data_IF_532162290434
#
_entry.id   IF_532162290434
#
_cell.length_a   1.000
_cell.length_b   1.000
_cell.length_c   1.000
_cell.angle_alpha   90.00
_cell.angle_beta   90.00
_cell.angle_gamma   90.00
#
_symmetry.space_group_name_H-M   'P 1'
#
loop_
_entity.id
_entity.type
_entity.pdbx_description
1 polymer ?
#
# COMPACT_ATOMS: atom_id res chain seq x y z
N UNK A 1 10.42 4.33 17.66
CA UNK A 1 9.54 3.95 16.16
C UNK A 1 9.87 4.67 15.52
N UNK A 2 10.20 4.66 14.48
CA UNK A 2 10.44 5.53 13.03
C UNK A 2 9.55 5.14 12.34
N UNK A 3 8.54 5.94 10.99
CA UNK A 3 8.34 5.87 9.79
C UNK A 3 6.46 5.34 10.09
N UNK A 4 6.09 5.84 11.70
CA UNK A 4 4.44 5.91 11.98
C UNK A 4 4.19 7.29 11.21
N UNK A 5 4.76 8.09 10.79
CA UNK A 5 4.15 9.30 9.71
C UNK A 5 3.54 8.54 8.59
N UNK A 6 4.75 7.59 7.73
CA UNK A 6 4.58 6.83 6.84
C UNK A 6 3.50 6.24 6.87
N UNK A 7 3.52 4.96 7.74
CA UNK A 7 2.46 4.49 8.11
C UNK A 7 0.99 4.67 8.11
N UNK A 8 0.87 5.68 8.71
CA UNK A 8 -0.44 6.23 8.71
C UNK A 8 -1.21 7.21 7.83
N UNK A 9 -0.04 7.05 7.12
CA UNK A 9 -0.66 8.22 5.44
C UNK A 9 -0.44 7.31 4.01
N UNK A 10 -0.16 5.60 4.55
CA UNK A 10 -0.27 4.99 3.47
C UNK A 10 -1.52 4.11 2.99
N UNK A 11 -2.46 4.63 2.08
CA UNK A 11 -3.66 4.15 1.92
C UNK A 11 -3.82 3.00 2.33
N UNK A 12 -3.07 2.01 1.59
CA UNK A 12 -3.33 0.76 2.18
C UNK A 12 -3.78 0.09 3.13
N UNK A 13 -3.72 1.17 4.11
CA UNK A 13 -4.27 0.80 5.42
C UNK A 13 -6.13 1.06 5.90
N UNK A 14 -6.45 1.90 4.53
CA UNK A 14 -8.20 2.42 4.21
C UNK A 14 -8.67 1.58 5.19
N UNK A 15 -9.76 1.47 6.10
CA UNK A 15 -10.72 0.59 6.38
C UNK A 15 -10.30 -0.61 8.20
N UNK A 16 -8.72 -0.22 7.92
CA UNK A 16 -8.10 -0.72 9.51
C UNK A 16 -8.15 0.23 10.68
N UNK A 17 -7.81 -0.70 11.49
CA UNK A 17 -7.30 -0.05 12.78
C UNK A 17 -6.43 -0.53 13.03
N UNK A 18 -4.97 0.23 13.14
CA UNK A 18 -3.57 0.03 13.16
C UNK A 18 -3.39 -0.67 14.48
N UNK A 19 -2.35 -1.29 14.83
CA UNK A 19 -1.55 -1.94 15.96
C UNK A 19 -0.37 -1.75 15.97
N UNK A 20 0.39 -0.78 16.04
CA UNK A 20 1.74 -0.83 16.34
C UNK A 20 2.58 -1.36 17.65
N UNK A 21 3.19 -2.23 17.05
CA UNK A 21 3.76 -3.18 18.54
C UNK A 21 5.54 -2.67 19.21
N UNK A 22 5.69 -1.65 18.60
CA UNK A 22 6.91 -0.81 18.92
C UNK A 22 6.38 -0.35 20.59
N UNK A 23 7.23 -0.16 21.53
CA UNK A 23 6.27 0.30 22.82
C UNK A 23 6.30 1.73 22.84
N UNK A 24 7.17 2.42 22.30
CA UNK A 24 6.68 4.18 21.93
C UNK A 24 6.78 4.38 21.20
N UNK A 25 5.63 5.10 20.66
CA UNK A 25 5.03 6.15 19.41
C UNK A 25 4.93 7.27 19.63
N UNK A 26 5.22 8.45 18.75
CA UNK A 26 5.41 9.66 18.63
C UNK A 26 6.67 10.72 19.07
N UNK A 27 7.73 9.65 19.14
CA UNK A 27 8.73 9.89 19.82
C UNK A 27 9.54 10.61 19.18
N UNK A 28 9.55 11.58 17.65
CA UNK A 28 10.05 12.57 17.18
C UNK A 28 9.02 12.84 16.75
N UNK A 29 7.95 13.72 17.35
CA UNK A 29 6.57 14.18 16.32
C UNK A 29 6.04 13.47 15.39
N UNK A 30 4.92 14.91 14.81
CA UNK A 30 4.81 15.22 13.52
C UNK A 30 5.72 16.04 12.89
N UNK A 31 6.32 16.15 11.37
CA UNK A 31 6.77 16.87 10.85
C UNK A 31 6.10 17.53 9.86
N UNK A 32 5.79 18.97 9.55
CA UNK A 32 5.56 19.94 8.72
C UNK A 32 4.70 19.06 7.15
N UNK A 33 3.91 19.13 6.99
CA UNK A 33 3.40 19.17 5.62
C UNK A 33 4.10 19.88 4.82
N UNK A 34 5.08 19.22 4.15
CA UNK A 34 6.22 20.34 3.62
C UNK A 34 6.41 19.31 2.37
N UNK A 35 6.06 20.20 0.79
CA UNK A 35 6.00 19.47 -0.45
C UNK A 35 7.83 19.45 -0.98
N UNK A 36 8.19 18.55 -1.01
CA UNK A 36 9.38 18.27 -2.13
C UNK A 36 9.72 19.00 -3.47
N UNK A 37 10.67 18.97 -4.01
CA UNK A 37 10.41 19.35 -5.56
C UNK A 37 9.51 19.16 -6.54
N UNK A 38 8.82 18.29 -6.24
CA UNK A 38 7.93 17.60 -7.28
C UNK A 38 6.80 17.94 -6.08
N UNK A 39 6.62 18.80 -5.40
CA UNK A 39 5.48 19.27 -4.76
C UNK A 39 4.76 18.20 -3.99
N UNK A 40 5.38 16.92 -4.07
CA UNK A 40 5.47 15.28 -2.99
C UNK A 40 5.49 15.77 -1.60
N UNK A 41 4.62 15.21 -0.53
CA UNK A 41 4.90 15.04 0.50
C UNK A 41 5.82 14.33 1.06
N UNK A 42 6.62 15.31 1.69
CA UNK A 42 8.42 14.52 1.99
C UNK A 42 8.31 13.55 2.94
N UNK A 43 7.13 13.43 4.26
CA UNK A 43 7.64 12.59 5.22
C UNK A 43 6.21 11.67 5.30
N UNK A 44 5.30 12.23 4.10
CA UNK A 44 3.76 11.28 4.55
C UNK A 44 3.69 10.55 2.98
N UNK A 45 3.14 9.74 2.90
CA UNK A 45 2.90 8.68 1.85
C UNK A 45 1.33 9.14 1.16
N UNK A 46 0.96 9.92 1.52
CA UNK A 46 -0.67 10.43 0.63
C UNK A 46 -0.96 11.84 1.94
N UNK A 47 -1.67 12.24 1.47
CA UNK A 47 -2.61 13.63 1.99
C UNK A 47 -3.33 12.87 3.39
N UNK A 48 -3.06 13.52 4.18
CA UNK A 48 -3.67 12.83 5.76
C UNK A 48 -3.75 11.17 6.14
N UNK A 49 -3.87 11.22 7.50
CA UNK A 49 -4.29 9.75 7.92
C UNK A 49 -5.20 8.90 7.11
N UNK A 50 -5.27 8.05 6.85
CA UNK A 50 -5.66 7.01 6.21
C UNK A 50 -6.40 5.95 6.70
N UNK A 51 -5.79 5.62 8.17
CA UNK A 51 -6.01 4.33 9.34
C UNK A 51 -7.38 5.13 9.51
N UNK A 52 -8.35 3.92 10.23
CA UNK A 52 -9.51 4.14 10.79
C UNK A 52 -9.27 4.22 12.46
N UNK A 53 -7.96 4.10 12.99
CA UNK A 53 -7.34 4.06 14.02
C UNK A 53 -6.61 3.97 14.48
N UNK A 54 -5.63 4.09 15.68
CA UNK A 54 -4.50 3.37 16.16
C UNK A 54 -4.57 2.96 17.59
N UNK A 55 -3.88 1.68 17.95
CA UNK A 55 -3.85 0.74 19.24
C UNK A 55 -2.21 0.78 19.02
N UNK A 56 -1.60 1.56 20.27
CA UNK A 56 -0.31 1.76 20.74
C UNK A 56 0.02 1.21 22.14
N UNK A 57 0.82 1.07 22.88
CA UNK A 57 1.38 0.38 23.92
C UNK A 57 1.82 2.03 24.52
N UNK A 58 3.03 2.83 24.02
CA UNK A 58 3.35 4.02 25.04
C UNK A 58 2.91 5.24 24.28
N UNK A 59 2.44 6.07 24.12
CA UNK A 59 2.49 7.45 23.53
C UNK A 59 3.58 8.69 23.83
N UNK A 60 4.30 8.81 23.06
CA UNK A 60 5.40 9.92 23.49
C UNK A 60 4.61 11.34 23.60
N UNK A 61 4.38 11.98 25.01
CA UNK A 61 3.83 13.40 25.31
C UNK A 61 4.41 14.16 25.04
N UNK A 62 6.01 14.34 24.80
CA UNK A 62 6.95 15.19 24.51
C UNK A 62 7.72 15.24 23.68
N UNK A 63 7.57 14.71 22.62
CA UNK A 63 8.65 14.39 21.18
C UNK A 63 9.51 15.35 21.16
N UNK A 64 11.12 14.69 21.34
CA UNK A 64 11.69 15.80 21.02
C UNK A 64 12.77 15.45 19.64
N UNK A 65 12.68 16.17 18.97
CA UNK A 65 12.99 16.28 17.41
C UNK A 65 13.31 17.58 16.61
N UNK A 66 13.72 17.88 16.02
CA UNK A 66 14.38 18.99 15.05
C UNK A 66 12.66 19.19 14.17
N UNK A 67 12.61 18.01 13.68
CA UNK A 67 11.58 18.57 12.58
C UNK A 67 9.91 18.63 12.96
N UNK A 68 9.94 18.04 14.87
CA UNK A 68 8.52 18.12 15.22
C UNK A 68 8.27 19.32 14.98
N UNK A 69 6.81 19.62 14.69
CA UNK A 69 5.59 20.50 14.73
C UNK A 69 4.80 20.39 15.81
N UNK A 70 4.14 19.44 15.47
CA UNK A 70 3.47 18.56 16.56
C UNK A 70 3.25 17.17 17.39
N UNK A 71 2.72 17.01 18.30
CA UNK A 71 3.21 15.74 19.08
C UNK A 71 1.46 15.06 17.81
N UNK A 72 2.02 13.42 17.99
CA UNK A 72 0.86 12.52 17.37
C UNK A 72 -0.12 12.63 17.73
N UNK A 73 -0.66 12.82 18.96
CA UNK A 73 -2.11 13.36 19.70
C UNK A 73 -2.73 14.20 19.31
N UNK A 74 -1.99 15.11 18.98
CA UNK A 74 -2.50 16.93 18.44
C UNK A 74 -2.87 16.38 17.14
N UNK A 75 -1.80 15.55 16.03
CA UNK A 75 -2.12 15.40 14.91
C UNK A 75 -3.39 14.27 14.51
N UNK A 76 -3.59 13.22 15.48
CA UNK A 76 -4.51 12.33 15.76
C UNK A 76 -6.02 12.72 15.84
N UNK A 77 -5.96 13.97 16.84
CA UNK A 77 -7.10 14.90 16.97
C UNK A 77 -7.62 15.74 15.97
N UNK A 78 -6.50 16.55 15.18
CA UNK A 78 -7.00 17.33 13.98
C UNK A 78 -7.42 16.80 12.54
N UNK A 79 -7.06 15.54 12.84
CA UNK A 79 -7.53 14.62 11.35
C UNK A 79 -9.21 13.53 12.22
N UNK A 80 -9.34 14.08 12.96
CA UNK A 80 -10.26 12.86 14.17
C UNK A 80 -10.26 11.43 13.82
N UNK A 81 -9.19 11.28 14.59
CA UNK A 81 -8.69 9.60 14.26
C UNK A 81 -8.66 9.04 15.28
N UNK A 82 -9.78 8.25 16.17
CA UNK A 82 -9.39 7.72 17.43
C UNK A 82 -8.18 6.95 17.81
N UNK A 83 -7.63 7.06 19.10
CA UNK A 83 -6.29 6.40 19.22
C UNK A 83 -6.61 5.68 20.70
N UNK A 84 -5.71 4.29 20.67
CA UNK A 84 -5.67 4.06 22.30
C UNK A 84 -4.24 3.89 22.51
N UNK A 85 -4.01 4.24 23.90
CA UNK A 85 -2.68 4.12 24.75
C UNK A 85 -2.76 3.27 25.54
N UNK A 86 -1.61 2.79 25.77
CA UNK A 86 -1.75 1.68 27.33
C UNK A 86 -1.99 0.01 27.08
N UNK A 87 -2.09 -0.41 25.85
CA UNK A 87 -2.69 -1.78 25.44
C UNK A 87 -1.31 -2.79 25.08
N UNK A 88 -1.25 -3.94 25.77
CA UNK A 88 -0.33 -4.65 25.30
C UNK A 88 -0.03 -4.93 23.80
N UNK A 89 0.10 -4.18 22.78
CA UNK A 89 -0.02 -4.47 21.98
C UNK A 89 0.99 -5.37 21.02
N UNK A 90 1.98 -6.26 22.01
CA UNK A 90 2.79 -7.61 21.84
C UNK A 90 1.87 -8.88 21.74
N UNK A 91 0.57 -8.70 22.97
CA UNK A 91 -0.14 -9.88 23.38
C UNK A 91 -1.43 -9.76 21.94
N UNK A 92 -1.62 -8.37 21.76
CA UNK A 92 -2.75 -8.63 20.56
C UNK A 92 -2.10 -9.12 19.61
N UNK A 93 -0.82 -8.63 18.82
CA UNK A 93 -0.40 -9.32 17.44
C UNK A 93 -0.05 -10.75 17.66
N UNK A 94 -0.03 -11.19 18.94
CA UNK A 94 0.15 -12.32 18.90
C UNK A 94 -1.24 -13.31 18.77
N UNK A 95 -2.07 -12.65 19.36
CA UNK A 95 -3.88 -12.94 19.38
C UNK A 95 -4.42 -13.05 17.97
N UNK A 96 -3.53 -12.15 17.30
CA UNK A 96 -4.19 -11.69 15.59
C UNK A 96 -3.41 -12.60 14.91
N UNK A 97 -1.74 -13.05 15.31
CA UNK A 97 -1.23 -13.98 14.15
C UNK A 97 -1.70 -15.50 14.24
N UNK A 98 -2.75 -16.10 15.82
CA UNK A 98 -2.93 -17.15 16.44
C UNK A 98 -4.24 -16.94 15.37
N UNK A 99 -5.56 -16.02 15.68
CA UNK A 99 -6.38 -15.88 15.03
C UNK A 99 -6.85 -15.71 13.81
N UNK A 100 -5.98 -14.60 13.20
CA UNK A 100 -6.27 -13.96 11.78
C UNK A 100 -6.42 -12.70 12.28
N UNK A 101 -6.86 -11.76 11.41
CA UNK A 101 -7.36 -10.33 11.36
C UNK A 101 -9.10 -10.53 11.67
N UNK A 102 -9.11 -9.61 12.18
CA UNK A 102 -10.25 -9.37 13.34
C UNK A 102 -10.92 -8.02 13.12
N UNK A 103 -12.31 -8.15 12.83
CA UNK A 103 -13.15 -7.30 13.18
C UNK A 103 -13.32 -6.27 14.38
N UNK A 104 -13.48 -5.36 14.50
CA UNK A 104 -13.73 -4.75 15.77
C UNK A 104 -13.75 -3.24 15.69
N UNK A 105 -13.86 -2.45 16.83
CA UNK A 105 -14.21 -1.09 16.97
C UNK A 105 -13.19 -0.47 17.88
N UNK A 106 -13.35 0.65 17.70
CA UNK A 106 -12.28 2.38 18.35
C UNK A 106 -13.32 2.96 18.51
N UNK A 107 -13.48 3.29 19.53
CA UNK A 107 -14.51 4.49 20.25
C UNK A 107 -14.02 5.73 21.16
N UNK A 108 -14.07 6.62 20.61
CA UNK A 108 -13.46 7.72 21.78
C UNK A 108 -14.84 8.31 22.20
N UNK A 109 -14.80 8.67 23.64
CA UNK A 109 -15.94 9.23 24.40
C UNK A 109 -15.26 10.84 24.80
N UNK A 110 -16.37 11.96 24.80
CA UNK A 110 -16.16 12.62 25.56
C UNK A 110 -15.45 12.55 26.93
N UNK A 111 -14.60 13.67 27.49
CA UNK A 111 -14.09 13.43 29.03
C UNK A 111 -15.22 13.44 30.21
N UNK A 112 -15.35 12.26 30.82
CA UNK A 112 -16.50 12.38 31.81
C UNK A 112 -17.76 11.58 31.31
N UNK A 113 -18.09 11.53 29.91
CA UNK A 113 -19.13 10.29 29.98
C UNK A 113 -18.39 8.62 29.92
N UNK A 114 -19.27 7.63 30.45
CA UNK A 114 -18.96 6.36 30.56
C UNK A 114 -19.40 5.54 29.16
N UNK A 115 -18.36 4.73 28.46
CA UNK A 115 -18.81 4.34 27.19
C UNK A 115 -19.83 3.29 27.72
N UNK A 116 -20.85 3.10 26.92
CA UNK A 116 -21.47 1.58 27.09
C UNK A 116 -21.12 0.71 26.17
N UNK A 117 -20.30 -0.26 27.52
CA UNK A 117 -19.33 -1.65 27.27
C UNK A 117 -20.38 -2.56 26.51
N UNK A 118 -21.54 -2.67 26.93
CA UNK A 118 -22.59 -4.23 26.18
C UNK A 118 -22.63 -3.57 25.12
N UNK A 119 -23.16 -2.17 24.61
CA UNK A 119 -23.57 -2.31 23.36
C UNK A 119 -22.62 -2.07 22.24
N UNK A 120 -21.20 -1.41 22.75
CA UNK A 120 -20.30 -1.66 21.66
C UNK A 120 -19.44 -2.94 21.04
N UNK A 121 -19.90 -4.10 22.16
CA UNK A 121 -19.89 -5.12 21.99
C UNK A 121 -20.58 -5.66 21.42
N UNK A 122 -21.66 -5.80 21.46
CA UNK A 122 -23.08 -6.05 20.50
C UNK A 122 -22.67 -6.10 19.17
N UNK A 123 -22.40 -4.26 18.97
CA UNK A 123 -22.18 -3.45 17.64
C UNK A 123 -20.73 -4.35 17.10
N UNK A 124 -20.02 -4.73 17.56
CA UNK A 124 -18.60 -5.35 17.44
C UNK A 124 -18.73 -6.51 16.56
N UNK A 125 -20.07 -7.50 17.05
CA UNK A 125 -20.46 -8.56 16.21
C UNK A 125 -20.89 -8.55 14.80
N UNK A 126 -21.48 -7.42 14.28
CA UNK A 126 -22.28 -6.80 12.89
C UNK A 126 -20.88 -5.93 12.49
N UNK A 127 -20.08 -5.64 12.98
CA UNK A 127 -19.15 -4.60 11.53
C UNK A 127 -18.85 -5.47 10.34
N UNK A 128 -18.90 -4.74 9.75
CA UNK A 128 -18.73 -5.36 8.16
C UNK A 128 -17.47 -5.48 7.59
N UNK A 129 -16.90 -6.43 7.36
CA UNK A 129 -15.61 -6.34 6.63
C UNK A 129 -15.10 -5.11 5.58
N UNK A 130 -14.46 -4.57 6.02
CA UNK A 130 -14.22 -4.04 4.86
C UNK A 130 -13.62 -4.06 3.54
N UNK A 131 -13.27 -5.33 3.50
CA UNK A 131 -12.57 -5.91 2.18
C UNK A 131 -14.14 -6.18 1.36
N UNK A 132 -15.13 -6.00 1.89
CA UNK A 132 -16.62 -6.21 1.11
C UNK A 132 -16.38 -5.10 -0.32
N UNK A 133 -16.01 -4.28 0.11
CA UNK A 133 -15.92 -2.82 -0.36
C UNK A 133 -14.84 -2.63 -1.49
N UNK A 134 -15.14 -1.27 -2.18
CA UNK A 134 -14.36 -0.85 -3.09
C UNK A 134 -13.71 0.39 -2.47
N UNK A 135 -12.65 -0.15 -1.32
CA UNK A 135 -11.73 0.42 -0.37
C UNK A 135 -10.70 1.49 -1.27
N UNK A 136 -10.44 0.88 -2.30
CA UNK A 136 -9.40 2.03 -3.73
C UNK A 136 -10.17 3.39 -3.97
N UNK A 137 -11.53 2.67 -4.20
CA UNK A 137 -12.18 3.95 -5.02
C UNK A 137 -12.39 4.87 -3.43
N UNK A 138 -12.48 4.68 -2.69
CA UNK A 138 -12.35 5.77 -1.44
C UNK A 138 -10.98 6.61 -1.12
N UNK A 139 -10.01 5.86 -1.60
CA UNK A 139 -8.49 7.08 -1.46
C UNK A 139 -8.30 7.17 -2.83
N UNK A 140 -8.57 6.53 -4.43
CA UNK A 140 -7.71 7.11 -5.57
C UNK A 140 -8.52 8.67 -5.85
N UNK A 141 -7.73 9.27 -6.66
CA UNK A 141 -7.86 10.21 -7.02
C UNK A 141 -9.48 10.32 -8.02
N UNK A 142 -9.84 11.50 -8.24
CA UNK A 142 -11.33 11.35 -9.01
C UNK A 142 -10.96 12.33 -10.90
N UNK A 143 -9.76 12.87 -10.59
CA UNK A 143 -9.47 13.46 -12.19
C UNK A 143 -8.29 13.42 -12.03
N UNK A 144 -7.53 13.16 -13.59
CA UNK A 144 -6.40 12.69 -13.43
C UNK A 144 -5.61 14.20 -12.91
N UNK A 145 -4.01 13.89 -12.90
CA UNK A 145 -3.20 14.66 -12.56
C UNK A 145 -2.01 13.98 -13.11
N UNK A 146 -1.35 15.34 -14.06
CA UNK A 146 0.27 15.37 -14.09
C UNK A 146 0.98 16.12 -13.37
N UNK A 147 2.18 15.50 -13.17
CA UNK A 147 3.27 15.72 -12.99
C UNK A 147 4.92 15.90 -13.67
N UNK A 148 4.67 16.74 -14.32
CA UNK A 148 5.18 17.61 -15.55
C UNK A 148 6.90 17.19 -15.11
N UNK A 149 7.95 16.74 -15.49
CA UNK A 149 9.43 16.75 -15.33
C UNK A 149 10.13 16.66 -16.32
N UNK A 150 9.60 17.28 -17.30
CA UNK A 150 10.75 17.56 -18.58
C UNK A 150 11.24 15.85 -18.75
N UNK A 151 10.60 15.13 -18.77
CA UNK A 151 10.67 13.63 -19.36
C UNK A 151 10.83 13.56 -20.36
N UNK A 152 11.18 12.33 -21.27
CA UNK A 152 11.61 12.26 -22.86
C UNK A 152 10.15 10.60 -22.67
N UNK A 153 9.59 9.72 -21.41
CA UNK A 153 8.88 9.42 -21.34
C UNK A 153 7.87 9.53 -20.14
N UNK A 154 6.37 9.17 -20.75
CA UNK A 154 5.28 9.29 -19.87
C UNK A 154 4.76 8.01 -19.51
N UNK A 155 4.95 7.95 -18.23
CA UNK A 155 4.22 6.61 -17.32
C UNK A 155 2.56 7.16 -17.07
N UNK A 156 1.45 6.37 -17.44
CA UNK A 156 0.32 6.81 -16.74
C UNK A 156 0.50 5.55 -15.51
N UNK A 157 0.16 6.06 -14.36
CA UNK A 157 -0.19 5.27 -12.85
C UNK A 157 -1.83 5.59 -12.43
N UNK A 158 -2.03 4.19 -13.21
CA UNK A 158 -3.39 3.96 -12.55
C UNK A 158 -3.39 3.83 -10.77
N UNK A 159 -4.18 5.04 -10.55
CA UNK A 159 -4.27 4.84 -8.60
C UNK A 159 -5.24 4.54 -8.08
N UNK A 160 -4.74 3.05 -7.14
CA UNK A 160 -5.59 2.75 -6.18
C UNK A 160 -5.28 3.12 -4.84
N UNK A 161 -4.35 3.87 -4.52
CA UNK A 161 -4.26 4.50 -3.52
C UNK A 161 -2.54 4.92 -2.93
N UNK A 162 -2.17 5.44 -4.31
CA UNK A 162 -0.60 5.23 -4.44
C UNK A 162 -0.09 6.28 -3.06
N UNK A 163 0.95 5.59 -3.37
CA UNK A 163 2.19 6.50 -2.04
C UNK A 163 2.76 7.36 -2.71
N UNK A 164 3.35 8.18 -1.64
CA UNK A 164 4.18 9.90 -2.48
C UNK A 164 5.63 8.94 -3.22
N UNK A 165 5.82 7.96 -2.07
CA UNK A 165 7.30 6.79 -2.56
C UNK A 165 7.48 7.00 -3.91
N UNK A 166 6.63 5.88 -4.50
CA UNK A 166 6.05 5.39 -5.72
C UNK A 166 6.14 6.72 -6.92
N UNK A 167 5.58 7.85 -6.96
CA UNK A 167 5.26 9.06 -7.77
C UNK A 167 7.21 9.43 -7.79
N UNK A 168 7.46 9.75 -6.43
CA UNK A 168 8.82 10.21 -6.20
C UNK A 168 9.74 9.50 -6.98
N UNK A 169 9.82 7.96 -6.89
CA UNK A 169 10.57 7.12 -7.53
C UNK A 169 10.97 7.16 -9.36
N UNK A 170 9.38 7.42 -9.92
CA UNK A 170 9.09 7.67 -10.96
C UNK A 170 10.16 8.80 -11.50
N UNK A 171 9.74 10.19 -10.87
CA UNK A 171 10.34 11.57 -11.02
C UNK A 171 11.56 11.63 -11.11
N UNK A 172 12.26 10.93 -9.50
CA UNK A 172 13.57 11.22 -10.05
C UNK A 172 13.99 10.31 -10.98
N UNK A 173 13.32 9.47 -11.26
CA UNK A 173 14.59 9.10 -13.03
C UNK A 173 13.62 9.83 -14.39
N UNK A 174 13.21 10.65 -14.33
CA UNK A 174 12.77 11.92 -15.36
C UNK A 174 11.60 11.33 -16.38
N UNK A 175 10.78 10.74 -15.64
CA UNK A 175 9.97 10.45 -16.42
C UNK A 175 8.46 11.39 -16.12
N UNK A 176 7.93 11.93 -17.14
CA UNK A 176 6.42 12.49 -16.95
C UNK A 176 5.43 11.38 -15.94
N UNK A 177 4.71 11.24 -15.52
CA UNK A 177 3.64 11.26 -14.21
C UNK A 177 2.78 11.01 -14.96
N UNK A 178 1.37 10.96 -15.16
CA UNK A 178 0.34 11.15 -15.05
C UNK A 178 -0.81 9.91 -14.57
N UNK A 179 -1.22 9.96 -12.97
CA UNK A 179 -1.94 9.59 -12.20
C UNK A 179 -3.21 9.69 -13.05
N UNK A 180 -3.97 8.68 -13.32
CA UNK A 180 -5.07 8.66 -13.17
C UNK A 180 -6.29 7.89 -12.41
N UNK A 181 -7.52 7.90 -12.17
CA UNK A 181 -8.85 7.41 -11.06
C UNK A 181 -8.41 5.71 -11.75
N UNK A 182 -9.10 5.03 -10.67
CA UNK A 182 -8.64 3.35 -10.42
C UNK A 182 -9.96 2.94 -11.45
N UNK A 183 -11.01 3.58 -11.73
CA UNK A 183 -12.11 3.35 -12.53
C UNK A 183 -11.81 3.34 -14.47
N UNK A 184 -10.59 4.21 -14.66
CA UNK A 184 -10.20 4.69 -15.74
C UNK A 184 -10.58 3.01 -17.00
N UNK A 185 -11.00 3.02 -18.27
CA UNK A 185 -10.97 2.01 -19.47
C UNK A 185 -9.40 2.20 -19.42
N UNK A 186 -9.20 1.06 -20.60
CA UNK A 186 -8.05 0.83 -21.40
C UNK A 186 -7.73 2.08 -22.19
N UNK A 187 -8.63 2.58 -23.00
CA UNK A 187 -8.93 3.37 -24.07
C UNK A 187 -8.79 4.76 -23.30
N UNK A 188 -9.14 5.18 -22.33
CA UNK A 188 -9.09 6.45 -21.86
C UNK A 188 -7.61 6.54 -21.21
N UNK A 189 -7.02 5.41 -20.98
CA UNK A 189 -5.80 5.38 -20.23
C UNK A 189 -4.88 5.55 -21.69
N UNK A 190 -5.31 4.56 -22.79
CA UNK A 190 -3.97 5.45 -23.87
C UNK A 190 -4.36 6.65 -24.60
N UNK A 191 -5.49 7.20 -24.46
CA UNK A 191 -5.26 8.77 -24.56
C UNK A 191 -4.31 9.37 -24.35
N UNK A 192 -3.44 8.77 -23.72
CA UNK A 192 -2.36 9.86 -22.64
C UNK A 192 -0.93 9.54 -23.47
N UNK A 193 -1.32 8.20 -24.39
CA UNK A 193 0.22 8.05 -24.64
C UNK A 193 1.42 7.44 -24.20
N UNK A 194 0.98 5.90 -23.37
CA UNK A 194 2.01 6.08 -22.02
C UNK A 194 3.03 5.27 -22.90
N UNK A 195 4.52 5.50 -22.35
CA UNK A 195 5.50 4.47 -23.08
C UNK A 195 5.26 3.21 -21.49
N UNK A 196 4.14 3.49 -20.70
CA UNK A 196 4.33 2.29 -19.69
C UNK A 196 3.67 2.49 -18.53
N UNK A 197 3.09 1.57 -17.78
CA UNK A 197 2.02 1.77 -17.04
C UNK A 197 2.70 1.36 -15.84
N UNK A 198 2.03 1.92 -14.39
CA UNK A 198 2.16 1.61 -13.28
C UNK A 198 0.76 1.14 -12.58
N UNK A 199 0.46 -0.16 -12.56
CA UNK A 199 -0.57 -0.41 -11.50
C UNK A 199 -0.64 -0.18 -9.73
N UNK A 200 -0.83 0.66 -9.34
CA UNK A 200 0.04 1.09 -7.86
C UNK A 200 -0.70 0.12 -6.92
N UNK A 201 0.03 0.53 -5.97
CA UNK A 201 -0.80 -0.06 -4.48
C UNK A 201 -1.84 0.50 -3.98
N UNK A 202 -2.58 -0.26 -3.09
CA UNK A 202 -3.68 0.57 -2.63
C UNK A 202 -4.42 -0.80 -1.54
N UNK A 203 -5.62 -0.41 -1.35
CA UNK A 203 -6.57 -0.92 0.24
C UNK A 203 -7.31 -2.05 -0.09
N UNK A 204 -7.61 -2.99 0.36
CA UNK A 204 -8.63 -4.09 0.09
C UNK A 204 -8.62 -5.16 -0.79
N UNK A 205 -9.32 -5.55 -1.11
CA UNK A 205 -9.48 -7.26 -1.63
C UNK A 205 -9.30 -7.21 -3.55
N UNK A 206 -8.49 -7.62 -4.61
CA UNK A 206 -8.51 -6.82 -5.53
C UNK A 206 -9.91 -7.54 -5.93
N UNK A 207 -10.80 -8.58 -5.87
CA UNK A 207 -12.05 -9.18 -6.25
C UNK A 207 -12.76 -8.15 -6.01
N UNK A 208 -13.09 -7.60 -5.10
CA UNK A 208 -13.87 -5.93 -4.93
C UNK A 208 -13.50 -5.02 -5.62
N UNK A 209 -12.76 -4.94 -6.30
CA UNK A 209 -12.10 -3.56 -7.17
C UNK A 209 -13.79 -3.58 -8.56
N UNK A 210 -13.84 -2.49 -9.30
CA UNK A 210 -14.50 -2.76 -10.35
C UNK A 210 -13.83 -3.75 -11.61
N UNK A 211 -14.74 -4.46 -11.81
CA UNK A 211 -14.72 -5.20 -13.12
C UNK A 211 -13.47 -4.11 -14.27
N UNK A 212 -13.78 -3.01 -14.54
CA UNK A 212 -13.19 -2.55 -15.21
C UNK A 212 -11.79 -2.20 -14.81
N UNK A 213 -11.31 -2.25 -13.60
CA UNK A 213 -9.88 -2.61 -12.93
C UNK A 213 -9.29 -3.36 -13.87
N UNK A 214 -10.17 -4.84 -13.36
CA UNK A 214 -8.98 -5.84 -13.93
C UNK A 214 -9.26 -6.19 -15.57
N UNK A 215 -10.16 -5.72 -16.27
CA UNK A 215 -10.28 -5.26 -17.95
C UNK A 215 -9.26 -4.47 -18.10
N UNK A 216 -9.35 -3.58 -17.58
CA UNK A 216 -7.91 -2.25 -18.05
C UNK A 216 -6.68 -2.81 -18.00
N UNK A 217 -6.17 -3.98 -16.86
CA UNK A 217 -5.20 -4.12 -16.65
C UNK A 217 -4.74 -5.45 -17.92
N UNK A 218 -5.62 -6.31 -18.08
CA UNK A 218 -5.31 -7.19 -18.60
C UNK A 218 -5.44 -6.77 -20.03
N UNK A 219 -6.18 -5.46 -20.42
CA UNK A 219 -6.08 -5.10 -21.93
C UNK A 219 -4.69 -4.09 -22.34
N UNK A 220 -4.33 -3.60 -21.33
CA UNK A 220 -2.94 -2.39 -21.49
C UNK A 220 -1.55 -3.46 -21.49
N UNK A 221 -1.81 -4.89 -20.73
CA UNK A 221 -0.78 -5.73 -21.33
C UNK A 221 -0.82 -6.17 -22.57
N UNK A 222 -2.01 -6.84 -23.29
CA UNK A 222 -2.33 -7.53 -24.56
C UNK A 222 -1.90 -6.43 -25.67
N UNK A 223 -2.09 -5.23 -25.24
CA UNK A 223 -1.42 -4.13 -25.74
C UNK A 223 0.12 -4.13 -26.30
N UNK A 224 0.38 -4.38 -25.61
CA UNK A 224 2.04 -4.57 -25.25
C UNK A 224 2.74 -3.56 -24.29
N UNK A 225 2.47 -2.61 -23.64
CA UNK A 225 2.50 -1.84 -23.05
C UNK A 225 3.30 -1.98 -21.88
N UNK A 226 4.98 -2.04 -21.87
CA UNK A 226 5.41 -2.27 -20.78
C UNK A 226 4.90 -1.28 -19.22
N UNK A 227 3.99 -3.15 -18.15
CA UNK A 227 3.63 -2.49 -16.96
C UNK A 227 4.10 -3.05 -15.58
N UNK A 228 4.22 -2.10 -15.11
CA UNK A 228 4.33 -2.71 -13.26
C UNK A 228 3.45 -2.60 -12.45
N UNK A 229 3.47 -4.15 -11.74
CA UNK A 229 2.22 -3.89 -10.75
C UNK A 229 3.16 -3.73 -9.68
N UNK A 230 2.99 -3.18 -8.11
CA UNK A 230 3.06 -3.05 -7.04
C UNK A 230 1.92 -3.30 -5.81
N UNK A 231 2.03 -4.13 -5.14
CA UNK A 231 1.42 -4.63 -4.08
C UNK A 231 -0.07 -4.86 -4.79
N UNK A 232 -1.16 -4.28 -4.38
CA UNK A 232 -2.04 -4.63 -5.20
C UNK A 232 -2.10 -4.50 -6.46
N UNK A 233 -1.15 -3.75 -7.46
CA UNK A 233 -1.15 -3.76 -8.71
C UNK A 233 -0.55 -4.79 -9.08
N UNK A 234 0.18 -6.11 -8.24
CA UNK A 234 1.03 -7.56 -8.31
C UNK A 234 -0.57 -8.38 -8.33
N UNK A 235 -1.35 -7.91 -7.46
CA UNK A 235 -2.66 -8.71 -7.20
C UNK A 235 -3.67 -8.63 -8.79
N UNK A 236 -3.96 -7.37 -8.96
CA UNK A 236 -4.65 -7.27 -10.14
C UNK A 236 -3.72 -7.54 -11.53
N UNK A 237 -3.08 -7.64 -11.53
CA UNK A 237 -2.06 -8.00 -12.83
C UNK A 237 -2.44 -9.65 -12.93
N UNK A 238 -1.96 -10.51 -11.76
CA UNK A 238 -2.56 -11.59 -11.60
C UNK A 238 -3.36 -12.06 -12.07
N UNK A 239 -4.67 -11.06 -11.58
CA UNK A 239 -6.25 -11.66 -11.72
C UNK A 239 -6.51 -11.26 -13.00
N UNK A 240 -6.00 -10.40 -13.88
CA UNK A 240 -6.45 -9.91 -15.09
C UNK A 240 -5.49 -11.11 -16.19
N UNK A 241 -4.50 -11.20 -16.00
CA UNK A 241 -3.75 -12.44 -16.75
C UNK A 241 -4.05 -14.05 -15.80
N UNK A 242 -5.36 -14.25 -15.67
CA UNK A 242 -6.11 -15.80 -15.53
C UNK A 242 -5.46 -16.11 -14.44
N UNK A 243 -5.02 -15.78 -13.51
CA UNK A 243 -4.30 -15.90 -11.94
C UNK A 243 -5.61 -15.67 -11.02
N UNK A 244 -5.17 -16.00 -9.70
CA UNK A 244 -6.20 -16.16 -8.64
C UNK A 244 -5.41 -15.55 -7.81
N UNK A 245 -6.03 -15.00 -6.47
CA UNK A 245 -5.30 -14.31 -5.56
C UNK A 245 -6.11 -15.19 -4.12
N UNK A 246 -5.28 -15.03 -2.93
CA UNK A 246 -6.32 -15.83 -1.37
C UNK A 246 -5.82 -14.70 -0.58
N UNK A 247 -7.03 -14.65 0.47
CA UNK A 247 -6.75 -13.96 1.52
C UNK A 247 -5.63 -14.99 2.66
N UNK A 248 -4.61 -14.03 3.17
CA UNK A 248 -4.00 -14.47 3.56
C UNK A 248 -4.14 -14.18 5.62
N UNK A 249 -4.35 -15.47 6.38
CA UNK A 249 -4.52 -15.89 7.68
C UNK A 249 -4.47 -13.99 8.56
N UNK A 250 -3.14 -13.65 8.41
CA UNK A 250 -2.80 -12.07 9.01
C UNK A 250 -2.01 -10.84 8.14
N UNK A 251 -1.89 -11.69 6.74
CA UNK A 251 -1.11 -10.97 5.83
C UNK A 251 0.92 -10.72 6.27
N UNK A 252 1.09 -10.03 5.97
CA UNK A 252 2.34 -9.22 5.69
C UNK A 252 2.48 -7.80 5.94
N UNK A 253 2.94 -7.17 7.14
CA UNK A 253 3.11 -6.24 7.96
C UNK A 253 4.35 -5.72 8.51
N UNK A 254 5.17 -5.38 7.94
CA UNK A 254 6.66 -4.77 8.97
C UNK A 254 7.77 -4.57 7.24
N UNK A 255 8.60 -4.30 8.10
CA UNK A 255 9.69 -3.27 7.12
C UNK A 255 10.98 -4.39 6.81
N UNK A 256 10.48 -6.12 7.18
CA UNK A 256 11.76 -7.04 7.48
C UNK A 256 11.36 -8.40 6.84
N UNK A 257 10.20 -8.35 5.45
CA UNK A 257 9.92 -9.54 4.99
C UNK A 257 10.89 -9.82 3.73
N UNK A 258 11.20 -11.27 3.84
CA UNK A 258 12.41 -11.51 3.30
C UNK A 258 11.90 -11.90 1.76
N UNK A 259 12.23 -11.40 0.99
CA UNK A 259 11.73 -11.84 -0.87
C UNK A 259 12.95 -12.26 -1.67
N UNK A 260 12.68 -13.59 -1.71
CA UNK A 260 13.65 -14.60 -2.61
C UNK A 260 13.64 -14.45 -4.00
N UNK A 261 14.37 -13.82 -4.87
CA UNK A 261 14.28 -14.19 -6.30
C UNK A 261 14.76 -15.35 -6.92
N UNK A 262 13.76 -15.76 -7.73
CA UNK A 262 14.23 -17.74 -7.84
C UNK A 262 15.33 -17.20 -8.77
N UNK A 263 14.97 -16.59 -9.90
CA UNK A 263 16.16 -16.49 -11.18
C UNK A 263 17.88 -16.03 -10.59
N UNK A 264 17.45 -15.11 -9.66
CA UNK A 264 19.59 -14.55 -9.40
C UNK A 264 19.64 -15.36 -7.89
N UNK A 265 19.00 -16.18 -7.45
CA UNK A 265 19.01 -16.65 -5.98
C UNK A 265 19.43 -15.74 -5.03
N UNK A 266 18.90 -14.43 -4.86
CA UNK A 266 19.31 -13.62 -4.10
C UNK A 266 17.97 -13.39 -2.96
N UNK A 267 18.39 -12.72 -1.72
CA UNK A 267 17.20 -12.40 -0.82
C UNK A 267 17.35 -11.18 -0.51
N UNK A 268 16.31 -10.40 -1.13
CA UNK A 268 15.98 -9.20 -0.36
C UNK A 268 15.32 -8.28 1.05
N UNK A 269 15.64 -7.79 1.51
CA UNK A 269 14.71 -7.13 2.81
C UNK A 269 13.68 -6.66 2.16
N UNK A 270 12.38 -6.20 2.31
CA UNK A 270 11.19 -5.44 1.80
C UNK A 270 10.53 -5.20 2.81
N UNK A 271 9.91 -3.70 2.65
CA UNK A 271 8.72 -3.39 3.14
C UNK A 271 7.48 -3.79 2.31
N UNK A 272 6.35 -4.43 3.65
CA UNK A 272 5.32 -5.10 2.92
C UNK A 272 4.21 -4.98 3.68
N UNK A 273 3.04 -4.45 3.05
CA UNK A 273 1.70 -4.02 4.00
C UNK A 273 0.56 -4.60 3.16
N UNK A 274 -0.14 -5.67 3.24
CA UNK A 274 -0.82 -6.67 2.46
C UNK A 274 -1.62 -7.91 3.04
N UNK A 275 -2.78 -8.11 3.02
CA UNK A 275 -3.60 -9.38 3.34
C UNK A 275 -3.95 -10.44 2.59
N UNK A 276 -3.70 -10.10 1.14
CA UNK A 276 -3.70 -11.02 -0.01
C UNK A 276 -2.71 -11.62 -0.56
N UNK A 277 -2.50 -12.38 -1.47
CA UNK A 277 -1.43 -12.66 -2.04
C UNK A 277 -1.78 -13.16 -3.21
N UNK A 278 -1.02 -13.77 -4.35
CA UNK A 278 -1.59 -14.67 -5.27
C UNK A 278 -0.97 -15.79 -5.50
N UNK A 279 -1.77 -16.54 -6.02
CA UNK A 279 -1.85 -18.35 -5.69
C UNK A 279 -0.87 -18.61 -6.86
N UNK A 280 0.08 -19.67 -6.46
CA UNK A 280 0.81 -19.87 -7.25
C UNK A 280 0.13 -20.97 -8.29
N UNK A 281 -0.67 -22.01 -7.83
CA UNK A 281 -0.87 -22.82 -8.59
C UNK A 281 -1.93 -22.14 -10.21
N UNK A 282 -2.39 -21.12 -9.51
CA UNK A 282 -3.23 -20.62 -10.18
C UNK A 282 -2.88 -19.90 -11.52
N UNK A 283 -1.63 -19.82 -11.47
CA UNK A 283 -0.39 -19.46 -12.34
C UNK A 283 0.00 -20.30 -13.39
N UNK A 284 -0.49 -21.69 -13.11
CA UNK A 284 -0.38 -22.73 -13.80
C UNK A 284 -1.21 -22.86 -15.44
N UNK A 285 -0.76 -22.54 -16.59
CA UNK A 285 -0.93 -22.65 -18.07
C UNK A 285 -1.39 -21.01 -18.19
N UNK A 286 -0.81 -19.57 -17.51
CA UNK A 286 -1.24 -18.58 -17.54
C UNK A 286 0.06 -18.47 -18.32
N UNK A 287 0.41 -16.98 -18.78
CA UNK A 287 1.48 -16.34 -19.60
C UNK A 287 2.49 -15.70 -18.18
N UNK A 288 2.10 -16.08 -17.02
CA UNK A 288 2.54 -15.48 -15.60
C UNK A 288 3.53 -16.98 -15.28
N UNK A 289 4.56 -16.03 -14.94
CA UNK A 289 5.49 -17.04 -14.07
C UNK A 289 5.86 -16.50 -12.57
N UNK A 290 6.00 -17.16 -11.99
CA UNK A 290 6.53 -16.97 -10.00
C UNK A 290 8.42 -16.07 -10.39
N UNK A 291 7.88 -14.71 -9.88
CA UNK A 291 9.71 -14.54 -10.10
C UNK A 291 10.24 -14.55 -8.35
N UNK A 292 9.54 -13.82 -7.81
CA UNK A 292 9.60 -13.89 -6.04
C UNK A 292 9.10 -14.73 -5.62
N UNK A 293 9.20 -15.82 -3.95
CA UNK A 293 8.43 -15.83 -3.09
C UNK A 293 9.34 -15.38 -1.88
N UNK A 294 8.33 -15.61 -0.50
CA UNK A 294 8.85 -15.17 0.28
C UNK A 294 9.84 -16.12 1.02
N UNK A 295 11.07 -15.71 1.72
CA UNK A 295 11.95 -17.02 2.34
C UNK A 295 11.41 -17.65 3.34
N UNK A 296 10.26 -16.83 4.29
CA UNK A 296 9.48 -17.64 5.29
C UNK A 296 8.37 -18.86 5.08
N UNK A 297 7.62 -18.12 4.56
CA UNK A 297 6.20 -18.88 4.08
C UNK A 297 6.07 -19.65 2.54
N UNK A 298 6.63 -18.89 2.05
CA UNK A 298 6.81 -19.37 0.32
C UNK A 298 5.94 -18.95 -0.23
N UNK A 299 4.67 -17.44 0.08
CA UNK A 299 3.69 -17.14 -0.35
C UNK A 299 4.48 -16.46 -1.69
N UNK A 300 3.57 -15.97 -2.97
CA UNK A 300 3.89 -15.60 -3.99
C UNK A 300 4.37 -13.92 -3.66
N UNK A 301 5.69 -13.55 -4.51
CA UNK A 301 5.97 -12.00 -3.56
C UNK A 301 6.50 -11.71 -5.15
N UNK A 302 6.49 -12.29 -6.52
CA UNK A 302 6.48 -11.52 -7.21
C UNK A 302 6.18 -12.45 -8.71
N UNK A 303 5.72 -11.30 -9.84
CA UNK A 303 5.35 -12.31 -10.78
C UNK A 303 6.04 -11.76 -12.21
N UNK A 304 6.41 -12.30 -13.25
CA UNK A 304 7.00 -11.89 -14.41
C UNK A 304 6.00 -12.54 -15.75
N UNK A 305 5.72 -11.65 -16.73
CA UNK A 305 5.34 -11.93 -17.78
C UNK A 305 6.15 -12.35 -18.65
N UNK A 306 5.87 -13.38 -19.50
CA UNK A 306 6.00 -13.37 -21.00
C UNK A 306 7.07 -12.96 -22.14
N UNK A 307 6.19 -11.92 -21.87
CA UNK A 307 7.06 -10.51 -22.77
C UNK A 307 8.39 -9.79 -22.25
N UNK A 308 8.67 -10.73 -21.60
CA UNK A 308 9.61 -9.88 -20.91
C UNK A 308 9.56 -8.30 -20.39
N UNK A 309 8.69 -7.54 -20.66
CA UNK A 309 8.30 -6.15 -20.24
C UNK A 309 7.65 -5.89 -19.30
N UNK A 310 6.55 -6.58 -18.80
CA UNK A 310 5.50 -7.02 -17.70
C UNK A 310 6.25 -7.49 -16.63
N UNK A 311 5.82 -7.40 -15.62
CA UNK A 311 6.45 -7.91 -14.43
C UNK A 311 5.12 -6.93 -13.02
N UNK A 312 5.01 -7.82 -11.93
CA UNK A 312 4.83 -6.63 -10.02
C UNK A 312 5.22 -7.64 -9.42
N UNK A 313 5.07 -7.02 -8.13
CA UNK A 313 5.94 -7.45 -6.99
C UNK A 313 5.32 -6.98 -5.96
N UNK A 314 4.89 -8.11 -5.01
CA UNK A 314 4.04 -7.50 -3.92
C UNK A 314 4.17 -6.70 -2.77
N UNK A 315 5.59 -6.02 -2.67
CA UNK A 315 6.26 -5.42 -1.73
C UNK A 315 6.10 -4.17 -2.07
N UNK A 316 6.57 -2.97 -1.36
CA UNK A 316 6.91 -1.85 -1.52
C UNK A 316 8.38 -1.41 -1.94
N UNK A 317 8.95 -1.30 -3.68
CA UNK A 317 9.89 -1.60 -3.99
C UNK A 317 10.43 0.42 -3.67
N UNK A 318 9.70 1.50 -3.02
CA UNK A 318 10.16 2.95 -2.87
C UNK A 318 10.04 2.69 -1.54
N UNK A 319 10.44 1.38 -0.38
CA UNK A 319 11.03 1.85 0.44
C UNK A 319 10.80 2.64 1.59
N UNK A 320 9.50 3.32 1.40
CA UNK A 320 9.58 4.56 2.43
C UNK A 320 8.57 4.07 3.57
N UNK A 321 9.65 4.22 4.89
CA UNK A 321 10.69 4.54 5.36
C UNK A 321 11.64 3.90 4.51
N UNK A 322 12.17 2.98 4.12
CA UNK A 322 12.93 1.74 4.49
C UNK A 322 12.41 0.18 4.39
N UNK A 323 13.40 -0.73 3.99
CA UNK A 323 14.49 -0.34 3.52
C UNK A 323 14.70 -0.12 1.84
N UNK A 324 16.08 0.41 1.05
CA UNK A 324 15.78 0.85 -0.27
C UNK A 324 16.30 -0.51 -1.05
N UNK A 325 16.70 -1.84 -0.83
CA UNK A 325 17.37 -2.66 -1.50
C UNK A 325 16.83 -3.11 -2.77
N UNK A 326 15.63 -2.74 -3.05
CA UNK A 326 14.65 -2.84 -4.36
C UNK A 326 14.17 -2.03 -5.19
N UNK A 327 14.94 -0.86 -4.92
CA UNK A 327 15.08 0.30 -6.05
C UNK A 327 15.24 0.51 -7.52
N UNK A 328 15.83 -0.87 -7.17
CA UNK A 328 16.42 -1.27 -8.65
C UNK A 328 14.85 -1.78 -9.73
N UNK A 329 14.25 -1.71 -9.29
CA UNK A 329 12.75 -2.11 -10.12
C UNK A 329 12.29 -1.46 -10.40
N UNK A 330 12.83 -0.18 -10.59
CA UNK A 330 11.97 1.15 -11.24
C UNK A 330 12.86 1.43 -12.11
N UNK A 331 14.20 0.65 -12.17
CA UNK A 331 15.46 1.30 -13.16
C UNK A 331 15.21 -0.11 -14.34
N UNK A 332 14.59 -1.45 -13.63
CA UNK A 332 14.30 -1.94 -14.95
C UNK A 332 12.86 -1.97 -15.47
N UNK A 333 11.89 -1.10 -14.65
CA UNK A 333 10.82 -0.36 -15.83
C UNK A 333 11.19 0.04 -16.60
N UNK A 334 11.80 1.19 -16.64
CA UNK A 334 12.89 2.15 -17.05
C UNK A 334 13.44 1.55 -18.60
N UNK A 335 14.42 0.34 -18.25
CA UNK A 335 14.78 -0.37 -19.43
C UNK A 335 13.85 -1.07 -20.06
N UNK A 336 12.77 -1.61 -19.68
CA UNK A 336 11.52 -2.05 -20.81
C UNK A 336 10.86 -1.05 -21.56
N UNK A 337 11.24 0.32 -21.01
CA UNK A 337 10.26 1.40 -22.06
C UNK A 337 11.16 1.58 -22.79
N UNK A 338 12.18 1.06 -23.06
CA UNK A 338 12.94 1.15 -24.07
C UNK A 338 14.24 2.80 -23.96
#
# INVERSE_FOLDING_TARGET
>A
MVGYPESLTDASYRGQILTLTYPLVGNYGVPAYGGDKFGLPTHFESTGIKVTGLVIQELCQKPYHWASERTLDQWLRSEEIPGIYGIDTRRLTKKLREKGVMLGILAAFPKGMKPDVEGLLDESKHVPDPNLRDLAGEVSIKKPIRYENNGKKKVVLIDYGVKAGILRDLLKRKVDVIRVPHVFSADEVMEFEPDGIVLCNGPGDPKFLPKTSIETAKRLVEEGVPTMGICLGNQILSLALGGDTYKLKYGHRSQNQPAYDLETRRCYITTQNHGFATNADSLMGTDLKVWFVNANDKTVEGVKHKDGKTFAVQWHPEGSPGPYDTEFLFDKFMENMG
#
